data_IF_980685666515
#
_entry.id   IF_980685666515
#
_cell.length_a   1.000
_cell.length_b   1.000
_cell.length_c   1.000
_cell.angle_alpha   90.00
_cell.angle_beta   90.00
_cell.angle_gamma   90.00
#
_symmetry.space_group_name_H-M   'P 1'
#
loop_
_entity.id
_entity.type
_entity.pdbx_description
1 polymer ?
#
# COMPACT_ATOMS: atom_id res chain seq x y z
N UNK A 1 -31.20 -5.37 -4.98
CA UNK A 1 -30.94 -5.04 -3.77
C UNK A 1 -30.05 -3.79 -3.73
N UNK A 2 -30.98 -2.68 -3.11
CA UNK A 2 -30.14 -1.47 -3.13
C UNK A 2 -29.04 -1.48 -2.66
N UNK A 3 -27.86 -0.85 -3.02
CA UNK A 3 -26.75 -0.31 -1.82
C UNK A 3 -26.49 -0.35 -0.34
N UNK A 4 -27.99 0.28 0.16
CA UNK A 4 -28.15 0.51 0.73
C UNK A 4 -28.52 -0.72 2.00
N UNK A 5 -29.51 -1.53 1.37
CA UNK A 5 -30.13 -2.61 1.39
C UNK A 5 -28.62 -4.20 1.69
N UNK A 6 -27.47 -3.65 0.75
CA UNK A 6 -26.58 -4.06 0.76
C UNK A 6 -25.97 -4.25 2.02
N UNK A 7 -25.81 -3.11 3.02
CA UNK A 7 -25.04 -2.61 4.17
C UNK A 7 -25.75 -2.95 5.28
N UNK A 8 -27.32 -3.11 5.27
CA UNK A 8 -27.92 -3.60 6.23
C UNK A 8 -28.01 -5.21 5.87
N UNK A 9 -28.09 -5.97 4.93
CA UNK A 9 -27.64 -7.66 4.81
C UNK A 9 -26.32 -7.92 5.22
N UNK A 10 -25.40 -7.48 5.68
CA UNK A 10 -24.03 -7.93 6.09
C UNK A 10 -24.47 -8.75 7.75
N UNK A 11 -23.52 -9.72 7.30
CA UNK A 11 -23.89 -10.42 8.96
C UNK A 11 -22.47 -10.16 9.39
N UNK A 12 -22.24 -9.14 10.09
CA UNK A 12 -21.14 -8.83 11.04
C UNK A 12 -20.64 -9.73 12.18
N UNK A 13 -19.53 -10.34 12.03
CA UNK A 13 -19.21 -10.74 13.18
C UNK A 13 -18.25 -10.18 14.18
N UNK A 14 -17.64 -9.00 14.13
CA UNK A 14 -17.56 -7.59 15.00
C UNK A 14 -17.78 -6.51 14.24
N UNK A 15 -18.54 -5.47 15.04
CA UNK A 15 -18.66 -4.43 15.08
C UNK A 15 -18.88 -3.18 15.76
N UNK A 16 -18.56 -2.05 15.66
CA UNK A 16 -19.00 -0.80 16.38
C UNK A 16 -20.33 0.06 16.47
N UNK A 17 -20.42 0.64 17.76
CA UNK A 17 -21.78 0.72 17.85
C UNK A 17 -22.30 2.42 16.66
N UNK A 18 -21.22 2.53 16.20
CA UNK A 18 -21.58 3.33 14.21
C UNK A 18 -22.44 2.70 14.36
N UNK A 19 -22.11 1.74 13.19
CA UNK A 19 -22.86 0.76 12.37
C UNK A 19 -24.29 0.94 12.59
N UNK A 20 -25.27 1.05 13.56
CA UNK A 20 -26.04 0.64 14.22
C UNK A 20 -26.96 2.25 14.20
N UNK A 21 -26.22 3.03 14.79
CA UNK A 21 -26.35 4.46 14.33
C UNK A 21 -26.59 4.76 13.01
N UNK A 22 -25.43 4.37 11.72
CA UNK A 22 -25.30 4.69 10.72
C UNK A 22 -26.95 4.36 9.91
N UNK A 23 -27.17 2.82 10.15
CA UNK A 23 -28.03 2.35 9.94
C UNK A 23 -29.71 2.78 10.05
N UNK A 24 -29.72 3.46 10.84
CA UNK A 24 -31.05 4.52 11.82
C UNK A 24 -31.32 5.39 11.10
N UNK A 25 -30.25 5.82 10.14
CA UNK A 25 -30.09 7.29 9.32
C UNK A 25 -30.84 7.20 7.70
N UNK A 26 -31.28 8.18 6.96
CA UNK A 26 -31.10 8.03 5.66
C UNK A 26 -29.59 8.08 5.04
N UNK A 27 -29.37 7.31 4.27
CA UNK A 27 -27.81 6.68 3.66
C UNK A 27 -28.04 7.17 2.09
N UNK A 28 -26.93 7.60 1.78
CA UNK A 28 -26.74 8.38 0.42
C UNK A 28 -25.66 7.24 0.05
N UNK A 29 -25.15 6.99 -1.01
CA UNK A 29 -24.11 6.04 -1.76
C UNK A 29 -23.21 6.01 -2.36
N UNK A 30 -22.18 6.36 -2.85
CA UNK A 30 -21.47 6.54 -3.86
C UNK A 30 -20.48 5.31 -3.76
N UNK A 31 -20.05 5.55 -5.07
CA UNK A 31 -19.05 4.48 -5.44
C UNK A 31 -17.81 5.21 -5.46
N UNK A 32 -16.92 4.62 -4.69
CA UNK A 32 -15.69 5.45 -4.86
C UNK A 32 -14.77 4.45 -6.03
N UNK A 33 -13.64 5.69 -6.61
CA UNK A 33 -12.15 4.39 -7.49
C UNK A 33 -11.89 3.50 -6.44
N UNK A 34 -11.87 2.28 -7.41
CA UNK A 34 -11.24 1.24 -6.64
C UNK A 34 -10.33 0.28 -7.60
N UNK A 35 -9.60 -0.18 -7.07
CA UNK A 35 -8.71 -1.29 -7.92
C UNK A 35 -9.06 -2.91 -7.96
N UNK A 36 -8.02 -3.46 -8.72
CA UNK A 36 -8.85 -4.72 -8.94
C UNK A 36 -9.43 -5.57 -7.93
N UNK A 37 -8.92 -5.55 -6.55
CA UNK A 37 -9.35 -6.67 -5.36
C UNK A 37 -10.86 -6.43 -5.01
N UNK A 38 -11.25 -5.02 -4.90
CA UNK A 38 -12.48 -4.98 -4.12
C UNK A 38 -13.36 -3.62 -4.82
N UNK A 39 -14.44 -4.01 -4.71
CA UNK A 39 -15.24 -2.49 -4.87
C UNK A 39 -15.55 -1.78 -3.73
N UNK A 40 -15.51 -0.56 -3.46
CA UNK A 40 -15.34 0.69 -2.71
C UNK A 40 -16.48 1.20 -2.35
N UNK A 41 -17.59 1.39 -1.36
CA UNK A 41 -18.72 2.68 -1.50
C UNK A 41 -18.18 3.07 -0.55
N UNK A 42 -18.60 4.53 -0.84
CA UNK A 42 -18.86 5.26 0.20
C UNK A 42 -20.61 5.28 0.76
N UNK A 43 -20.48 5.21 1.86
CA UNK A 43 -21.88 5.51 2.69
C UNK A 43 -21.81 6.60 3.48
N UNK A 44 -22.50 8.14 3.44
CA UNK A 44 -22.69 9.27 3.83
C UNK A 44 -24.28 9.12 4.13
N UNK A 45 -24.26 9.78 6.12
CA UNK A 45 -25.37 10.15 6.32
C UNK A 45 -25.37 11.96 6.84
N UNK A 46 -26.67 12.27 7.56
CA UNK A 46 -25.98 13.82 7.67
C UNK A 46 -25.18 14.15 8.55
N UNK A 47 -24.51 12.76 9.62
CA UNK A 47 -23.53 13.47 10.52
C UNK A 47 -22.23 12.05 10.01
N UNK A 48 -21.96 11.30 9.81
CA UNK A 48 -20.76 10.38 9.23
C UNK A 48 -20.56 10.13 8.05
N UNK A 49 -19.33 9.82 7.34
CA UNK A 49 -19.27 9.18 6.34
C UNK A 49 -18.14 7.87 6.07
N UNK A 50 -18.58 6.63 5.88
CA UNK A 50 -18.15 5.75 5.89
C UNK A 50 -17.58 5.14 4.54
N UNK A 51 -16.67 4.19 4.58
CA UNK A 51 -16.22 3.03 3.42
C UNK A 51 -16.18 1.80 3.83
N UNK A 52 -17.20 1.06 2.69
CA UNK A 52 -17.37 -0.08 2.58
C UNK A 52 -16.22 -0.76 1.39
N UNK A 53 -15.34 -1.54 1.98
CA UNK A 53 -15.02 -2.42 0.92
C UNK A 53 -15.37 -3.80 0.95
N UNK A 54 -15.82 -4.46 -0.30
CA UNK A 54 -16.36 -5.92 -0.63
C UNK A 54 -15.28 -6.58 -1.24
N UNK A 55 -14.98 -7.49 -0.87
CA UNK A 55 -14.13 -8.36 -1.87
C UNK A 55 -15.43 -9.31 -2.76
N UNK A 56 -15.90 -9.06 -3.59
CA UNK A 56 -16.65 -9.96 -4.52
C UNK A 56 -15.49 -10.78 -6.03
N UNK A 57 -14.16 -10.58 -5.42
CA UNK A 57 -13.53 -11.29 -7.21
C UNK A 57 -12.65 -12.23 -6.63
N UNK A 58 -11.96 -12.57 -7.08
CA UNK A 58 -10.50 -13.62 -7.39
C UNK A 58 -9.65 -13.34 -5.73
N UNK A 59 -9.77 -12.17 -5.57
CA UNK A 59 -8.89 -11.42 -4.22
C UNK A 59 -9.51 -12.23 -3.03
N UNK A 60 -8.78 -13.02 -2.38
CA UNK A 60 -9.37 -13.12 -0.57
C UNK A 60 -8.76 -12.95 0.28
N UNK A 61 -8.91 -11.61 0.51
CA UNK A 61 -7.81 -11.23 1.88
C UNK A 61 -8.17 -11.92 3.04
N UNK A 62 -7.48 -11.40 4.32
CA UNK A 62 -7.73 -11.39 5.44
C UNK A 62 -8.40 -10.44 6.40
N UNK A 63 -9.88 -10.62 5.99
CA UNK A 63 -10.63 -9.08 7.08
C UNK A 63 -10.22 -8.99 8.06
N UNK A 64 -10.04 -10.26 8.69
CA UNK A 64 -9.96 -10.31 10.52
C UNK A 64 -9.03 -9.40 10.60
N UNK A 65 -7.62 -9.83 9.88
CA UNK A 65 -6.68 -9.25 10.37
C UNK A 65 -5.94 -7.76 9.92
N UNK A 66 -6.73 -7.55 8.72
CA UNK A 66 -7.14 -5.81 8.64
C UNK A 66 -8.00 -5.58 9.47
N UNK A 67 -9.18 -5.82 10.57
CA UNK A 67 -9.58 -4.97 11.03
C UNK A 67 -8.93 -5.30 12.54
N UNK A 68 -8.06 -5.88 12.99
CA UNK A 68 -7.52 -6.01 14.13
C UNK A 68 -6.14 -4.91 14.12
N UNK A 69 -5.36 -5.50 12.74
CA UNK A 69 -4.65 -4.28 12.73
C UNK A 69 -4.87 -3.13 12.96
N UNK A 70 -5.81 -2.34 12.19
CA UNK A 70 -6.17 -0.92 11.86
C UNK A 70 -6.36 -0.45 13.08
N UNK A 71 -6.85 -1.34 14.45
CA UNK A 71 -7.33 -0.79 15.74
C UNK A 71 -6.22 -0.89 16.61
N UNK A 72 -5.20 -1.69 16.26
CA UNK A 72 -3.53 -1.87 17.22
C UNK A 72 -2.80 -0.96 16.98
N UNK A 73 -3.02 -0.59 15.19
CA UNK A 73 -2.08 0.94 14.74
C UNK A 73 -2.86 1.82 14.81
N UNK A 74 -4.03 2.14 14.90
CA UNK A 74 -4.80 3.28 15.29
C UNK A 74 -4.70 3.65 16.88
N UNK A 75 -4.71 2.53 18.17
CA UNK A 75 -4.12 2.93 19.02
C UNK A 75 -3.15 3.62 19.91
N UNK A 76 -2.01 3.29 18.50
CA UNK A 76 -0.51 3.74 18.78
C UNK A 76 0.13 5.23 18.03
N UNK A 77 -1.30 5.58 17.62
CA UNK A 77 -1.48 6.60 16.88
C UNK A 77 -1.16 6.44 15.76
N UNK A 78 -0.69 5.70 14.80
CA UNK A 78 -0.42 5.82 13.25
C UNK A 78 -1.65 6.23 12.53
N UNK A 79 -1.56 6.86 11.71
CA UNK A 79 -2.63 7.81 10.92
C UNK A 79 -3.19 6.43 9.89
N UNK A 80 -4.20 5.63 10.35
CA UNK A 80 -4.87 4.76 9.46
C UNK A 80 -6.20 5.03 9.70
N UNK A 81 -6.79 4.26 8.69
CA UNK A 81 -8.28 4.18 9.29
C UNK A 81 -9.10 3.73 10.39
N UNK A 82 -10.06 4.12 10.48
CA UNK A 82 -10.86 4.15 11.81
C UNK A 82 -11.67 2.36 11.20
N UNK A 83 -11.26 1.29 11.75
CA UNK A 83 -12.09 0.12 11.63
C UNK A 83 -13.26 0.16 12.34
N UNK A 84 -14.81 -0.26 11.64
CA UNK A 84 -15.93 0.18 12.18
C UNK A 84 -16.45 -1.11 12.33
N UNK A 85 -16.40 -2.70 11.72
CA UNK A 85 -16.38 -4.07 11.83
C UNK A 85 -16.16 -4.67 10.48
N UNK A 86 -16.32 -5.96 10.64
CA UNK A 86 -15.98 -7.00 9.42
C UNK A 86 -17.34 -7.94 9.72
N UNK A 87 -17.29 -8.87 8.03
CA UNK A 87 -18.34 -9.76 8.07
C UNK A 87 -18.26 -10.42 6.78
N UNK A 88 -19.74 -10.81 6.46
CA UNK A 88 -19.84 -11.75 5.31
C UNK A 88 -21.03 -11.07 4.70
N UNK A 89 -21.34 -10.54 3.50
CA UNK A 89 -22.67 -10.84 2.31
C UNK A 89 -23.37 -11.65 2.56
N UNK A 90 -24.51 -11.73 2.17
CA UNK A 90 -25.38 -13.33 1.98
C UNK A 90 -24.82 -14.07 1.18
N UNK A 91 -24.38 -13.73 0.29
CA UNK A 91 -23.52 -14.23 -0.96
C UNK A 91 -22.14 -14.97 -0.41
N UNK A 92 -21.38 -14.99 0.96
CA UNK A 92 -20.26 -15.42 1.50
C UNK A 92 -19.24 -14.08 1.14
N UNK A 93 -19.16 -13.05 0.52
CA UNK A 93 -18.27 -12.03 -0.09
C UNK A 93 -18.00 -11.40 1.50
N UNK A 94 -16.68 -11.14 1.71
CA UNK A 94 -15.95 -10.76 2.63
C UNK A 94 -15.78 -9.03 2.31
N UNK A 95 -16.58 -8.65 3.68
CA UNK A 95 -16.46 -6.89 3.89
C UNK A 95 -15.57 -6.15 4.66
N UNK A 96 -15.23 -5.21 5.05
CA UNK A 96 -14.63 -4.15 5.81
C UNK A 96 -15.28 -3.47 5.71
N UNK A 97 -15.47 -1.98 7.21
CA UNK A 97 -16.10 -1.06 6.85
C UNK A 97 -15.36 -0.21 7.79
N UNK A 98 -14.52 0.96 7.11
CA UNK A 98 -13.52 1.52 7.40
C UNK A 98 -14.38 3.09 7.94
N UNK A 99 -13.74 4.53 8.18
CA UNK A 99 -13.79 5.76 8.25
C UNK A 99 -13.41 6.04 6.63
N UNK A 100 -14.21 7.37 6.31
CA UNK A 100 -14.03 7.86 5.38
C UNK A 100 -12.69 9.06 5.50
N UNK A 101 -11.37 8.75 4.81
CA UNK A 101 -10.71 9.89 5.29
C UNK A 101 -9.68 10.77 4.61
N UNK A 102 -10.57 11.36 3.71
CA UNK A 102 -10.36 12.20 2.94
C UNK A 102 -10.41 11.76 1.10
N UNK A 103 -9.49 12.17 0.63
CA UNK A 103 -8.93 12.17 -0.83
C UNK A 103 -7.58 11.92 -1.14
N UNK A 104 -7.49 10.93 -2.03
CA UNK A 104 -6.32 10.72 -3.00
C UNK A 104 -5.46 12.38 -2.83
N UNK A 105 -4.24 12.51 -2.69
CA UNK A 105 -3.19 13.43 -2.72
C UNK A 105 -3.06 13.90 -4.53
N UNK A 106 -3.59 15.38 -4.29
CA UNK A 106 -3.66 15.93 -5.76
C UNK A 106 -2.46 16.57 -6.33
N UNK A 107 -1.59 17.29 -5.29
CA UNK A 107 -0.28 17.92 -5.09
C UNK A 107 0.60 17.53 -4.52
N UNK A 108 1.72 17.13 -5.11
CA UNK A 108 2.92 17.07 -3.73
C UNK A 108 3.92 17.98 -4.12
N UNK A 109 4.70 18.21 -2.76
CA UNK A 109 5.02 19.04 -2.44
C UNK A 109 6.62 18.43 -1.56
N UNK A 110 7.74 19.16 -1.08
CA UNK A 110 8.82 19.06 -0.58
C UNK A 110 8.23 18.51 0.82
N UNK A 111 6.87 19.46 1.29
CA UNK A 111 6.86 19.42 2.72
C UNK A 111 5.91 17.80 3.06
N UNK A 112 5.26 17.92 1.95
CA UNK A 112 3.99 16.55 2.20
C UNK A 112 5.06 15.62 1.54
N UNK A 113 6.31 14.91 0.73
CA UNK A 113 6.96 13.56 1.14
C UNK A 113 7.70 13.73 2.08
N UNK A 114 7.93 14.80 2.84
CA UNK A 114 8.86 14.94 4.47
C UNK A 114 7.54 14.17 5.11
N UNK A 115 6.28 14.92 5.80
CA UNK A 115 5.24 14.09 6.40
C UNK A 115 4.60 12.54 6.07
N UNK A 116 4.80 12.31 4.54
CA UNK A 116 4.69 10.42 3.88
C UNK A 116 5.68 9.94 4.96
N UNK A 117 6.95 10.76 4.53
CA UNK A 117 8.55 9.85 5.25
C UNK A 117 7.89 9.09 6.89
N UNK A 118 7.76 10.40 7.80
CA UNK A 118 7.34 10.61 8.49
C UNK A 118 6.38 9.55 9.21
N UNK A 119 5.34 9.61 8.36
CA UNK A 119 4.17 8.30 8.58
C UNK A 119 4.62 7.43 8.30
N UNK A 120 5.65 7.02 7.48
CA UNK A 120 5.86 5.67 7.59
C UNK A 120 7.31 5.17 8.51
N UNK A 121 7.95 6.03 8.35
CA UNK A 121 8.96 5.70 9.69
C UNK A 121 8.29 6.06 11.05
N UNK A 122 7.35 5.87 11.65
CA UNK A 122 6.35 6.17 12.20
C UNK A 122 5.29 4.51 12.52
N UNK A 123 5.09 4.26 11.10
CA UNK A 123 5.07 2.28 11.23
C UNK A 123 6.20 1.39 11.66
N UNK A 124 7.49 1.70 11.09
CA UNK A 124 8.26 0.69 11.00
C UNK A 124 8.88 1.25 12.62
N UNK A 125 8.74 1.88 13.23
CA UNK A 125 8.88 1.96 14.71
C UNK A 125 8.30 1.40 15.57
N UNK A 126 6.94 0.88 15.19
CA UNK A 126 5.91 0.33 16.06
C UNK A 126 6.58 -0.91 16.62
N UNK A 127 6.37 -1.01 17.83
CA UNK A 127 7.65 -2.26 18.62
C UNK A 127 6.76 -3.36 18.52
N UNK A 128 7.11 -4.94 18.08
CA UNK A 128 6.51 -5.88 17.92
C UNK A 128 5.96 -6.75 18.97
N UNK A 129 6.44 -6.36 20.23
CA UNK A 129 6.28 -7.23 21.48
C UNK A 129 5.09 -5.98 22.16
N UNK A 130 4.51 -5.01 21.41
CA UNK A 130 3.10 -4.54 21.76
C UNK A 130 1.78 -5.02 21.11
N UNK A 131 2.48 -5.67 20.35
CA UNK A 131 1.53 -6.21 18.85
C UNK A 131 1.10 -7.46 19.23
N UNK A 132 -0.13 -8.08 18.68
CA UNK A 132 -0.45 -9.27 19.24
C UNK A 132 0.00 -10.30 18.00
N UNK A 133 0.39 -11.13 18.89
CA UNK A 133 1.36 -12.53 17.61
C UNK A 133 0.30 -12.90 16.61
N UNK A 134 -0.50 -12.68 16.81
CA UNK A 134 -1.64 -12.71 15.56
C UNK A 134 -1.01 -11.69 14.44
N UNK A 135 -1.01 -10.80 14.78
CA UNK A 135 -0.31 -9.58 13.28
C UNK A 135 0.85 -10.69 13.18
N UNK A 136 1.34 -10.97 13.60
CA UNK A 136 3.05 -11.05 13.19
C UNK A 136 3.31 -12.23 11.45
N UNK A 137 2.53 -12.30 10.85
CA UNK A 137 2.04 -13.12 9.68
C UNK A 137 3.67 -12.60 8.68
N UNK A 138 4.37 -13.38 8.69
CA UNK A 138 5.20 -13.50 7.49
C UNK A 138 5.31 -14.36 6.15
N UNK A 139 5.52 -13.59 5.38
CA UNK A 139 5.53 -14.67 3.84
C UNK A 139 6.95 -14.73 2.98
N UNK A 140 7.21 -15.37 2.34
CA UNK A 140 8.30 -15.34 2.07
C UNK A 140 8.59 -14.47 1.07
N UNK A 141 9.62 -13.70 0.90
CA UNK A 141 9.76 -12.24 -0.16
C UNK A 141 9.20 -12.34 -1.51
N UNK A 142 9.76 -13.53 -1.99
CA UNK A 142 9.91 -13.55 -3.70
C UNK A 142 8.69 -14.06 -4.08
N UNK A 143 8.00 -15.00 -3.80
CA UNK A 143 6.66 -15.68 -4.01
C UNK A 143 5.87 -14.62 -3.85
N UNK A 144 5.79 -13.72 -2.67
CA UNK A 144 4.51 -12.30 -2.23
C UNK A 144 4.43 -11.85 -3.21
N UNK A 145 5.89 -11.18 -3.37
CA UNK A 145 5.85 -10.04 -4.00
C UNK A 145 6.05 -9.83 -5.22
N UNK A 146 6.42 -10.80 -5.80
CA UNK A 146 7.02 -11.40 -7.29
C UNK A 146 5.83 -12.25 -7.89
N UNK A 147 4.67 -12.38 -8.44
CA UNK A 147 3.71 -13.16 -8.47
C UNK A 147 4.10 -13.50 -9.88
N UNK A 148 4.37 -14.73 -10.15
CA UNK A 148 4.48 -15.48 -11.91
C UNK A 148 5.75 -15.17 -12.54
N UNK A 149 6.99 -14.46 -11.50
CA UNK A 149 8.50 -14.25 -11.97
C UNK A 149 9.12 -15.32 -12.71
N UNK A 150 8.40 -16.98 -12.63
CA UNK A 150 8.93 -17.69 -13.38
C UNK A 150 9.00 -17.60 -14.87
N UNK A 151 8.10 -16.68 -14.94
CA UNK A 151 7.91 -16.35 -16.83
C UNK A 151 8.47 -15.17 -17.35
N UNK A 152 9.77 -14.95 -16.06
CA UNK A 152 10.26 -13.63 -16.28
C UNK A 152 11.73 -13.57 -16.13
N UNK A 153 12.24 -14.87 -16.78
CA UNK A 153 14.14 -15.22 -16.54
C UNK A 153 15.11 -13.94 -16.42
N UNK A 154 15.22 -12.85 -16.99
CA UNK A 154 15.76 -11.83 -17.24
C UNK A 154 15.27 -11.25 -15.71
N UNK A 155 14.30 -10.91 -15.11
CA UNK A 155 13.77 -10.80 -13.82
C UNK A 155 14.11 -11.30 -12.36
N UNK A 156 13.56 -12.72 -12.94
CA UNK A 156 13.51 -13.43 -11.80
C UNK A 156 15.50 -13.65 -11.75
N UNK A 157 16.30 -13.60 -12.46
CA UNK A 157 17.78 -14.13 -12.13
C UNK A 157 18.53 -12.58 -11.05
N UNK A 158 18.07 -11.43 -11.49
CA UNK A 158 18.67 -10.38 -10.70
C UNK A 158 18.16 -10.08 -9.75
N UNK A 159 17.01 -10.14 -9.69
CA UNK A 159 16.12 -10.35 -8.17
C UNK A 159 16.80 -11.38 -7.18
N UNK A 160 16.79 -12.38 -7.67
CA UNK A 160 16.92 -13.56 -6.59
C UNK A 160 18.64 -13.22 -6.52
N UNK A 161 19.45 -12.83 -7.27
CA UNK A 161 20.77 -12.56 -6.68
C UNK A 161 21.15 -10.94 -5.41
N UNK A 162 19.82 -10.31 -6.31
CA UNK A 162 19.53 -9.01 -5.01
C UNK A 162 18.98 -9.33 -4.11
N UNK A 163 17.97 -10.53 -4.02
CA UNK A 163 17.57 -10.45 -2.49
C UNK A 163 18.66 -11.26 -1.79
N UNK A 164 19.25 -12.37 -2.30
CA UNK A 164 19.92 -13.19 -0.99
C UNK A 164 21.72 -12.06 -1.16
N UNK A 165 21.74 -11.20 -1.46
CA UNK A 165 22.81 -9.97 -1.17
C UNK A 165 22.25 -8.81 -0.13
N UNK A 166 21.25 -8.85 0.06
CA UNK A 166 20.61 -7.83 0.45
C UNK A 166 20.58 -7.85 1.95
N UNK A 167 20.91 -9.12 2.63
CA UNK A 167 20.53 -9.79 4.36
C UNK A 167 18.82 -9.30 4.51
N UNK A 168 18.10 -9.48 3.37
CA UNK A 168 16.29 -9.14 4.44
C UNK A 168 15.82 -9.92 5.00
N UNK A 169 15.38 -8.55 5.86
CA UNK A 169 15.10 -8.98 7.38
C UNK A 169 13.55 -8.96 7.47
N UNK A 170 12.87 -10.06 8.34
CA UNK A 170 11.64 -9.66 8.72
C UNK A 170 11.48 -9.15 10.00
N UNK A 171 11.64 -8.86 10.54
CA UNK A 171 11.71 -7.81 12.13
C UNK A 171 11.46 -6.58 11.98
N UNK A 172 10.50 -6.00 11.03
CA UNK A 172 9.50 -4.76 10.84
C UNK A 172 8.33 -5.07 10.93
N UNK A 173 7.04 -4.27 10.88
CA UNK A 173 6.35 -3.78 10.37
C UNK A 173 5.75 -3.45 9.57
N UNK A 174 5.14 -3.86 8.00
CA UNK A 174 5.76 -3.17 7.54
C UNK A 174 3.94 -2.75 6.03
N UNK A 175 4.24 -2.34 5.03
CA UNK A 175 2.52 -1.95 4.61
C UNK A 175 2.74 -2.93 3.45
N UNK A 176 4.15 -2.93 2.82
CA UNK A 176 4.14 -4.30 1.81
C UNK A 176 3.76 -3.25 0.53
N UNK A 177 2.76 -2.28 0.52
CA UNK A 177 2.71 -1.31 -1.02
C UNK A 177 2.29 -0.21 -0.38
N UNK A 178 3.45 0.84 0.02
CA UNK A 178 3.18 2.05 0.38
C UNK A 178 3.64 2.67 -0.76
N UNK A 179 2.63 3.68 -1.24
CA UNK A 179 2.42 3.83 -2.34
C UNK A 179 1.41 5.68 -2.05
N UNK A 180 1.48 6.28 -2.59
CA UNK A 180 1.05 7.69 -2.45
C UNK A 180 -0.84 7.46 -3.20
N UNK A 181 -0.77 6.48 -4.09
CA UNK A 181 -2.43 5.62 -4.59
C UNK A 181 -2.95 5.39 -2.88
N UNK A 182 -2.07 4.83 -2.02
CA UNK A 182 -2.75 4.48 -0.68
C UNK A 182 -2.28 5.05 0.23
N UNK A 183 -2.27 6.64 0.11
CA UNK A 183 -2.65 7.48 0.68
C UNK A 183 -3.68 8.31 0.70
N UNK A 184 -4.59 8.94 1.48
CA UNK A 184 -5.80 9.74 1.65
C UNK A 184 -5.41 10.97 2.66
N UNK A 185 -5.78 12.38 1.82
CA UNK A 185 -5.18 13.33 2.29
C UNK A 185 -7.01 14.15 3.05
N UNK A 186 -7.20 14.45 4.28
CA UNK A 186 -7.66 15.17 4.72
C UNK A 186 -7.39 16.37 5.25
N UNK A 187 -7.21 17.13 4.55
CA UNK A 187 -6.94 19.01 5.11
C UNK A 187 -4.87 18.82 5.47
N UNK A 188 -4.47 18.38 5.02
CA UNK A 188 -3.15 17.71 5.88
C UNK A 188 -2.76 16.51 6.58
N UNK A 189 -4.25 16.41 6.71
CA UNK A 189 -4.41 14.51 7.64
C UNK A 189 -3.84 13.74 6.55
N UNK A 190 -2.72 12.91 6.62
CA UNK A 190 -2.67 11.73 5.77
C UNK A 190 -2.71 10.75 6.15
N UNK A 191 -3.59 9.44 6.21
CA UNK A 191 -3.88 8.77 6.37
C UNK A 191 -3.59 7.14 5.45
N UNK A 192 -2.77 6.32 6.09
CA UNK A 192 -2.58 5.24 5.40
C UNK A 192 -3.74 4.19 4.93
N UNK A 193 -3.95 3.68 3.88
CA UNK A 193 -4.87 2.81 3.11
C UNK A 193 -4.58 1.58 2.21
N UNK A 194 -5.18 0.87 2.73
CA UNK A 194 -4.96 -0.50 1.61
C UNK A 194 -3.74 -1.42 2.16
N UNK A 195 -4.42 -2.01 3.82
CA UNK A 195 -3.31 -3.15 4.52
C UNK A 195 -3.56 -4.49 4.10
N UNK A 196 -3.78 -4.63 2.70
CA UNK A 196 -3.77 -6.35 1.98
C UNK A 196 -2.86 -6.69 2.24
N UNK A 197 -1.57 -5.99 1.95
CA UNK A 197 -0.23 -6.70 1.76
C UNK A 197 0.53 -6.70 3.35
N UNK A 198 0.53 -6.46 4.28
CA UNK A 198 1.01 -5.94 5.94
C UNK A 198 0.96 -7.14 6.18
N UNK A 199 2.29 -7.07 7.02
CA UNK A 199 2.73 -7.68 7.51
C UNK A 199 4.43 -7.18 7.94
N UNK A 200 4.96 -8.68 8.42
CA UNK A 200 6.46 -8.31 8.94
C UNK A 200 7.36 -8.49 7.72
N UNK A 201 8.16 -7.81 7.67
CA UNK A 201 9.08 -7.84 6.44
C UNK A 201 10.26 -6.46 6.86
N UNK A 202 10.87 -6.43 5.61
CA UNK A 202 12.19 -4.78 5.78
C UNK A 202 11.60 -3.86 5.57
N UNK A 203 11.82 -2.72 6.60
CA UNK A 203 11.76 -1.68 5.94
C UNK A 203 12.56 -0.66 4.72
N UNK A 204 13.54 -1.59 4.91
CA UNK A 204 14.12 -0.86 3.57
C UNK A 204 13.27 -1.01 2.31
N UNK A 205 12.49 -2.05 1.99
CA UNK A 205 11.67 -2.39 0.95
C UNK A 205 10.59 -1.25 0.40
N UNK A 206 9.74 -1.37 1.98
CA UNK A 206 8.56 0.24 2.04
C UNK A 206 9.31 1.11 1.31
N UNK A 207 10.02 2.01 2.07
CA UNK A 207 11.26 3.01 2.03
C UNK A 207 11.53 2.94 0.13
N UNK A 208 11.84 2.11 0.12
CA UNK A 208 12.52 1.32 -1.41
C UNK A 208 11.41 2.13 -2.45
N UNK A 209 10.31 0.96 -2.18
CA UNK A 209 9.27 0.96 -2.80
C UNK A 209 8.75 2.61 -3.20
N UNK A 210 8.32 3.02 -2.38
CA UNK A 210 7.70 4.57 -1.77
C UNK A 210 8.60 5.25 -2.88
N UNK A 211 10.34 4.94 -2.27
CA UNK A 211 11.17 6.66 -3.12
C UNK A 211 11.07 6.00 -4.29
N UNK A 212 11.11 4.82 -4.97
CA UNK A 212 10.88 4.59 -6.39
C UNK A 212 9.72 5.13 -7.40
N UNK A 213 8.65 5.13 -6.61
CA UNK A 213 7.53 4.91 -7.10
C UNK A 213 7.38 6.22 -7.50
N UNK A 214 7.67 7.30 -6.36
CA UNK A 214 7.70 8.88 -6.57
C UNK A 214 9.08 9.66 -7.41
N UNK A 215 9.98 8.69 -7.60
CA UNK A 215 11.04 9.05 -8.36
C UNK A 215 10.34 8.88 -9.89
N UNK A 216 9.81 7.53 -10.56
CA UNK A 216 9.23 7.06 -11.39
C UNK A 216 8.18 7.96 -11.78
N UNK A 217 7.40 8.68 -11.42
CA UNK A 217 5.99 9.77 -11.29
C UNK A 217 5.91 10.82 -10.92
N UNK A 218 6.58 11.31 -10.38
CA UNK A 218 6.92 12.82 -9.21
C UNK A 218 8.21 13.43 -9.97
N UNK A 219 9.75 12.16 -10.05
CA UNK A 219 11.04 12.96 -10.50
C UNK A 219 11.52 13.11 -8.74
N UNK A 220 13.28 12.64 -9.24
CA UNK A 220 14.07 12.36 -8.09
C UNK A 220 14.02 13.51 -6.97
N UNK A 221 14.32 14.75 -7.21
CA UNK A 221 13.50 15.84 -6.49
C UNK A 221 13.07 15.45 -4.94
N UNK A 222 11.66 15.32 -5.89
CA UNK A 222 10.87 14.78 -4.45
C UNK A 222 10.75 13.87 -4.21
N UNK A 223 11.63 12.45 -4.53
CA UNK A 223 11.96 11.06 -4.03
C UNK A 223 13.30 11.24 -2.94
N UNK A 224 14.35 12.15 -3.50
CA UNK A 224 15.34 12.31 -2.50
C UNK A 224 14.84 13.21 -1.44
N UNK A 225 13.24 14.12 -1.34
CA UNK A 225 13.39 14.80 -0.42
C UNK A 225 12.59 13.75 0.72
N UNK A 226 11.42 12.63 0.04
CA UNK A 226 11.43 11.72 0.95
C UNK A 226 11.97 10.81 1.63
N UNK A 227 12.92 10.51 0.75
CA UNK A 227 14.16 9.52 1.17
C UNK A 227 14.85 10.31 2.67
N UNK A 228 15.84 11.06 2.16
CA UNK A 228 16.27 11.73 3.29
C UNK A 228 15.84 12.43 4.45
N UNK A 229 14.66 12.41 4.37
CA UNK A 229 13.68 12.85 5.59
C UNK A 229 13.48 11.81 6.71
N UNK A 230 13.19 10.45 5.65
CA UNK A 230 13.33 8.78 6.10
C UNK A 230 14.71 8.94 7.14
N UNK A 231 15.46 8.93 6.21
CA UNK A 231 16.57 8.23 6.18
C UNK A 231 17.61 9.12 7.74
N UNK A 232 17.42 10.44 7.53
CA UNK A 232 17.99 11.70 8.72
C UNK A 232 17.35 10.89 10.06
N UNK A 233 16.34 9.76 10.06
CA UNK A 233 15.80 9.20 11.65
C UNK A 233 16.09 7.66 11.64
N UNK A 234 16.89 6.90 10.82
CA UNK A 234 17.33 5.34 10.59
C UNK A 234 19.05 5.49 10.52
N UNK A 235 19.30 4.11 11.01
CA UNK A 235 20.43 3.64 10.40
C UNK A 235 20.74 2.84 9.05
N UNK A 236 19.83 3.47 8.46
CA UNK A 236 20.70 2.48 7.28
C UNK A 236 21.23 3.46 6.30
N UNK A 237 21.50 2.67 5.50
CA UNK A 237 23.02 3.32 4.66
C UNK A 237 22.46 3.72 3.55
N UNK A 238 22.45 4.51 2.67
CA UNK A 238 22.40 5.05 1.30
C UNK A 238 22.88 3.52 0.39
N UNK A 239 23.83 3.07 0.50
CA UNK A 239 24.22 1.36 -0.80
C UNK A 239 23.19 1.01 -0.18
N UNK A 240 22.40 0.72 0.68
CA UNK A 240 21.68 -0.36 0.95
C UNK A 240 20.24 -0.27 0.61
N UNK A 241 20.04 1.00 0.76
CA UNK A 241 19.02 1.48 -0.20
C UNK A 241 19.04 1.39 -1.66
N UNK A 242 20.17 1.70 -2.26
CA UNK A 242 19.91 1.93 -3.58
C UNK A 242 20.09 0.18 -4.01
N UNK A 243 20.57 -0.70 -3.37
CA UNK A 243 19.75 -2.40 -3.65
C UNK A 243 18.15 -2.36 -3.62
N UNK A 244 17.65 -1.80 -2.42
CA UNK A 244 16.40 -1.86 -2.37
C UNK A 244 15.45 -0.93 -3.21
N UNK A 245 16.08 0.14 -3.88
CA UNK A 245 15.38 0.36 -5.15
C UNK A 245 15.41 -0.23 -6.41
N UNK A 246 16.88 -0.77 -6.33
CA UNK A 246 16.66 -2.18 -7.24
C UNK A 246 15.71 -2.80 -7.50
N UNK A 247 15.17 -3.40 -6.66
CA UNK A 247 14.21 -4.56 -6.09
C UNK A 247 12.98 -3.81 -6.39
N UNK A 248 13.00 -2.18 -5.90
CA UNK A 248 11.71 -1.97 -5.99
C UNK A 248 11.25 -1.54 -7.86
N UNK A 249 12.32 -1.66 -8.70
CA UNK A 249 12.34 -1.44 -9.92
C UNK A 249 11.82 -2.86 -10.56
N UNK A 250 12.92 -3.61 -10.55
CA UNK A 250 12.24 -5.07 -10.77
C UNK A 250 10.94 -5.54 -10.37
N UNK A 251 10.43 -5.13 -9.47
CA UNK A 251 9.26 -5.01 -9.02
C UNK A 251 7.58 -4.87 -9.64
N UNK A 252 8.50 -2.80 -10.17
CA UNK A 252 7.84 -2.17 -11.31
C UNK A 252 7.84 -2.74 -12.87
N UNK A 253 8.90 -3.32 -13.03
CA UNK A 253 9.26 -4.34 -14.76
C UNK A 253 8.60 -5.55 -14.65
N UNK A 254 8.05 -6.30 -13.23
CA UNK A 254 7.24 -7.37 -13.80
C UNK A 254 5.59 -6.41 -13.90
N UNK A 255 5.43 -5.88 -12.86
CA UNK A 255 3.85 -5.82 -12.61
C UNK A 255 3.49 -4.96 -13.54
N UNK A 256 4.77 -4.19 -15.10
CA UNK A 256 4.13 -3.40 -16.39
C UNK A 256 4.02 -4.56 -17.22
N UNK A 257 4.59 -5.77 -16.86
CA UNK A 257 4.49 -7.44 -17.83
C UNK A 257 2.88 -7.84 -17.43
N UNK A 258 2.46 -7.67 -16.46
CA UNK A 258 1.77 -8.94 -15.89
C UNK A 258 -0.06 -7.93 -16.17
N UNK A 259 0.38 -6.57 -15.68
CA UNK A 259 -0.79 -5.64 -15.28
C UNK A 259 -0.86 -4.47 -16.03
N UNK A 260 -1.82 -4.06 -16.24
CA UNK A 260 -1.75 -2.08 -16.81
C UNK A 260 -1.15 -1.29 -15.60
N UNK A 261 -0.14 -1.25 -15.99
CA UNK A 261 0.30 -0.17 -14.76
C UNK A 261 0.26 1.18 -15.73
N UNK A 262 0.36 2.76 -14.53
CA UNK A 262 0.45 3.80 -15.63
C UNK A 262 1.47 3.70 -16.32
N UNK A 263 1.51 4.35 -17.80
CA UNK A 263 2.75 4.31 -18.44
C UNK A 263 2.66 4.91 -19.35
N UNK A 264 3.39 6.17 -19.65
CA UNK A 264 3.71 6.62 -20.98
C UNK A 264 5.17 6.99 -21.72
N UNK A 265 5.00 7.86 -22.18
CA UNK A 265 6.42 7.88 -22.80
C UNK A 265 7.64 8.64 -21.84
N UNK A 266 7.35 9.31 -20.88
CA UNK A 266 7.93 10.09 -19.55
C UNK A 266 8.62 8.99 -18.82
N UNK A 267 7.16 7.91 -18.70
CA UNK A 267 7.60 6.99 -17.63
C UNK A 267 8.72 6.57 -17.91
N UNK A 268 8.98 5.89 -19.51
CA UNK A 268 9.14 4.79 -20.12
C UNK A 268 10.90 5.57 -20.12
N UNK A 269 11.11 7.21 -20.43
CA UNK A 269 12.28 7.73 -19.79
C UNK A 269 13.03 7.79 -18.80
N UNK A 270 11.95 8.20 -17.63
CA UNK A 270 12.30 8.01 -16.47
C UNK A 270 12.77 6.49 -15.80
N UNK A 271 12.39 5.50 -15.99
CA UNK A 271 12.39 3.88 -16.13
C UNK A 271 13.54 3.76 -16.33
N UNK A 272 13.98 4.06 -17.26
CA UNK A 272 15.38 3.56 -18.29
C UNK A 272 16.24 4.55 -17.55
N UNK A 273 16.54 6.16 -17.14
CA UNK A 273 17.27 6.80 -16.02
C UNK A 273 17.85 5.86 -14.96
N UNK A 274 16.46 5.48 -14.68
CA UNK A 274 16.42 4.63 -12.99
C UNK A 274 17.61 3.03 -13.72
N UNK A 275 17.25 2.92 -13.85
CA UNK A 275 17.73 1.57 -14.45
C UNK A 275 19.63 1.91 -15.51
N UNK A 276 19.51 2.95 -15.53
CA UNK A 276 21.14 3.17 -16.06
C UNK A 276 21.58 3.64 -14.69
N UNK A 277 21.58 4.48 -14.02
CA UNK A 277 22.05 4.64 -12.96
C UNK A 277 22.09 4.30 -11.27
N UNK A 278 21.37 3.53 -11.52
CA UNK A 278 21.69 1.66 -10.28
C UNK A 278 22.56 0.97 -10.96
N UNK A 279 23.57 1.41 -10.28
CA UNK A 279 24.75 0.31 -10.31
C UNK A 279 24.45 -1.46 -10.18
N UNK A 280 23.49 -1.88 -9.35
CA UNK A 280 22.81 -3.05 -8.84
C UNK A 280 21.71 -3.11 -10.09
N UNK A 281 21.09 -2.53 -11.23
CA UNK A 281 20.52 -3.08 -12.25
C UNK A 281 21.68 -3.29 -13.54
N UNK A 282 21.09 -4.40 -14.61
CA UNK A 282 21.67 -4.84 -15.89
C UNK A 282 21.21 -3.75 -16.92
N UNK A 283 21.56 -3.31 -17.59
CA UNK A 283 20.74 -2.24 -18.41
C UNK A 283 20.60 -2.91 -19.72
N UNK A 284 20.37 -4.26 -19.82
CA UNK A 284 19.66 -4.86 -20.80
C UNK A 284 17.82 -5.26 -20.43
N UNK A 285 17.58 -4.18 -18.70
CA UNK A 285 16.16 -4.07 -18.53
C UNK A 285 15.64 -3.19 -19.16
N UNK A 286 16.31 -1.66 -19.91
CA UNK A 286 15.74 -0.84 -19.72
C UNK A 286 14.55 -1.14 -21.82
N UNK A 287 13.62 -0.45 -21.45
CA UNK A 287 12.72 -0.75 -22.43
C UNK A 287 12.43 0.51 -23.62
N UNK A 288 12.22 -0.69 -24.36
CA UNK A 288 12.03 0.36 -25.77
C UNK A 288 10.69 1.64 -26.03
N UNK A 289 11.61 2.89 -26.13
CA UNK A 289 10.57 3.90 -26.47
C UNK A 289 9.95 3.47 -27.57
N UNK A 290 8.58 3.60 -27.89
CA UNK A 290 7.72 3.23 -29.38
C UNK A 290 7.70 4.61 -29.77
N UNK A 291 8.22 3.45 -31.52
CA UNK A 291 8.24 4.90 -32.17
C UNK A 291 6.86 5.05 -32.78
N UNK A 292 6.33 6.48 -32.22
CA UNK A 292 5.39 7.27 -33.09
C UNK A 292 4.90 7.18 -34.56
#
# INVERSE_FOLDING_TARGET
MSLVELLRGITWIERTDLIDELLEQELTVSKLPSGLEAKVMKYSSSTNSVVLKLWDKESDPDVRFQHVLLSALRHRGISVSGSYGWGYTASNHKVLLTSFDGSPISILTDQIVKDLADLLLRLHQVSLHELDSTLHQKYDFIPYFYPGLEEHQDIQAELVQLVNSSNLQQNTFIHGDFNLGNILDDQGKYTIIDWTNAQLGDARYDLAWASFLINLYNGEELAAAFRNAYLSKSEFDMEEIQRFEAIACLRWLLLSRITDVPKNEKTIEQINEIIIKNKHLNTKLTLMQQQS
#
